data_IF_942286115495
#
_entry.id   IF_942286115495
#
_cell.length_a   1.000
_cell.length_b   1.000
_cell.length_c   1.000
_cell.angle_alpha   90.00
_cell.angle_beta   90.00
_cell.angle_gamma   90.00
#
_symmetry.space_group_name_H-M   'P 1'
#
loop_
_entity.id
_entity.type
_entity.pdbx_description
1 polymer ?
#
# COMPACT_ATOMS: atom_id res chain seq x y z
N UNK A 1 -8.36 -16.33 17.13
CA UNK A 1 -8.99 -17.18 17.88
C UNK A 1 -10.19 -17.32 16.74
N UNK A 2 -10.58 -18.36 16.01
CA UNK A 2 -12.17 -18.30 15.46
C UNK A 2 -13.38 -18.63 16.70
N UNK A 3 -13.64 -17.23 16.07
CA UNK A 3 -14.94 -17.10 17.46
C UNK A 3 -16.12 -17.79 17.46
N UNK A 4 -16.30 -18.86 16.72
CA UNK A 4 -17.14 -19.68 16.06
C UNK A 4 -16.84 -21.36 16.54
N UNK A 5 -15.90 -21.40 17.05
CA UNK A 5 -15.38 -22.88 18.00
C UNK A 5 -15.14 -24.19 16.26
N UNK A 6 -14.84 -23.34 14.99
CA UNK A 6 -14.84 -23.59 13.59
C UNK A 6 -13.53 -24.88 13.86
N UNK A 7 -12.39 -24.61 14.52
CA UNK A 7 -11.29 -25.41 14.21
C UNK A 7 -10.58 -25.45 15.73
N UNK A 8 -9.61 -26.22 15.86
CA UNK A 8 -8.50 -26.12 16.59
C UNK A 8 -7.71 -25.89 16.54
N UNK A 9 -6.49 -25.48 15.12
CA UNK A 9 -5.69 -25.01 14.77
C UNK A 9 -6.04 -23.80 13.49
N UNK A 10 -5.28 -22.86 13.53
CA UNK A 10 -5.06 -22.21 12.50
C UNK A 10 -4.22 -21.08 12.36
N UNK A 11 -3.39 -21.23 10.80
CA UNK A 11 -2.28 -20.29 10.70
C UNK A 11 -2.67 -19.31 10.09
N UNK A 12 -2.20 -18.38 10.35
CA UNK A 12 -2.31 -16.89 9.38
C UNK A 12 -1.11 -16.24 9.14
N UNK A 13 -1.10 -15.46 7.87
CA UNK A 13 0.35 -14.95 7.26
C UNK A 13 -0.40 -13.95 6.36
N UNK A 14 0.94 -13.37 5.61
CA UNK A 14 0.63 -12.79 4.95
C UNK A 14 2.46 -12.21 3.33
N UNK A 15 1.99 -12.25 2.15
CA UNK A 15 3.05 -12.49 1.26
C UNK A 15 2.87 -11.39 0.54
N UNK A 16 3.90 -10.35 0.39
CA UNK A 16 3.98 -9.08 -0.91
C UNK A 16 5.41 -9.35 -1.30
N UNK A 17 5.48 -9.10 -2.68
CA UNK A 17 6.63 -8.93 -3.36
C UNK A 17 6.64 -7.70 -4.31
N UNK A 18 6.88 -6.62 -4.16
CA UNK A 18 6.17 -5.55 -4.91
C UNK A 18 7.37 -4.88 -5.99
N UNK A 19 8.69 -5.86 -6.09
CA UNK A 19 10.11 -5.54 -6.36
C UNK A 19 9.31 -6.55 -7.76
N UNK A 20 9.10 -7.55 -7.88
CA UNK A 20 8.20 -8.70 -8.69
C UNK A 20 6.79 -8.29 -9.50
N UNK A 21 6.08 -6.89 -8.73
CA UNK A 21 4.78 -6.61 -9.13
C UNK A 21 4.59 -6.53 -10.51
N UNK A 22 3.58 -7.09 -11.64
CA UNK A 22 3.69 -6.98 -13.36
C UNK A 22 3.75 -5.56 -13.43
N UNK A 23 3.37 -5.52 -15.10
CA UNK A 23 2.77 -4.49 -15.97
C UNK A 23 1.19 -4.96 -16.26
N UNK A 24 -0.07 -4.57 -15.72
CA UNK A 24 -1.27 -5.16 -16.11
C UNK A 24 -1.68 -4.07 -17.21
N UNK A 25 -2.27 -4.47 -18.44
CA UNK A 25 -3.16 -3.98 -19.27
C UNK A 25 -4.78 -4.35 -19.39
N UNK A 26 -5.06 -3.38 -19.65
CA UNK A 26 -6.66 -3.19 -19.87
C UNK A 26 -6.88 -3.98 -20.84
N UNK A 27 -8.20 -4.77 -21.15
CA UNK A 27 -8.65 -5.06 -22.53
C UNK A 27 -8.97 -4.19 -23.15
N UNK A 28 -8.39 -4.59 -25.12
CA UNK A 28 -9.17 -3.69 -25.81
C UNK A 28 -10.85 -3.65 -25.76
N UNK A 29 -11.14 -1.91 -25.90
CA UNK A 29 -12.81 -1.35 -25.93
C UNK A 29 -13.24 -1.81 -27.35
N UNK A 30 -12.33 -2.28 -28.17
CA UNK A 30 -13.07 -2.65 -30.00
C UNK A 30 -12.60 -3.12 -30.23
N UNK A 31 -12.55 -3.59 -31.58
CA UNK A 31 -11.79 -4.63 -32.85
C UNK A 31 -10.98 -4.14 -32.72
N UNK A 32 -9.47 -4.14 -33.12
CA UNK A 32 -8.06 -4.06 -33.59
C UNK A 32 -8.20 -2.57 -33.23
N UNK A 33 -8.12 -2.20 -31.61
CA UNK A 33 -7.74 -0.91 -31.04
C UNK A 33 -6.20 -1.19 -30.83
N UNK A 34 -5.57 -0.22 -31.73
CA UNK A 34 -4.48 0.52 -31.63
C UNK A 34 -3.52 1.04 -30.15
N UNK A 35 -4.40 1.65 -29.50
CA UNK A 35 -4.15 2.08 -28.45
C UNK A 35 -4.06 0.73 -27.00
N UNK A 36 -3.11 0.36 -26.70
CA UNK A 36 -2.65 -0.56 -25.53
C UNK A 36 -2.46 0.63 -24.22
N UNK A 37 -3.68 0.36 -22.73
CA UNK A 37 -3.35 0.79 -22.09
C UNK A 37 -2.73 0.07 -20.82
N UNK A 38 -1.45 0.39 -20.34
CA UNK A 38 -0.54 -0.51 -19.64
C UNK A 38 -0.59 0.39 -18.01
N UNK A 39 -0.64 0.00 -16.97
CA UNK A 39 -0.69 0.40 -15.58
C UNK A 39 0.06 -0.41 -14.20
N UNK A 40 1.10 0.31 -13.77
CA UNK A 40 1.91 -0.06 -12.65
C UNK A 40 1.17 -1.30 -12.18
N UNK A 41 1.35 -1.92 -10.93
CA UNK A 41 0.64 -2.96 -9.86
C UNK A 41 1.87 -2.95 -9.07
N UNK A 42 3.10 -2.49 -8.92
CA UNK A 42 3.51 -2.11 -7.76
C UNK A 42 3.31 -1.35 -7.02
N UNK A 43 2.63 -0.13 -6.69
CA UNK A 43 1.92 0.91 -5.75
C UNK A 43 1.16 1.73 -6.54
N UNK A 44 0.17 1.85 -5.45
CA UNK A 44 -1.02 3.19 -6.11
C UNK A 44 -2.19 2.77 -6.88
N UNK A 45 -2.76 4.12 -7.36
CA UNK A 45 -4.00 3.84 -8.07
C UNK A 45 -3.75 3.37 -9.22
N UNK A 46 -4.32 2.48 -10.00
CA UNK A 46 -4.65 1.59 -11.20
C UNK A 46 -6.21 1.54 -11.91
N UNK A 47 -6.40 1.96 -12.55
CA UNK A 47 -7.54 2.17 -13.49
C UNK A 47 -8.86 1.99 -12.41
N UNK A 48 -8.22 3.39 -12.07
CA UNK A 48 -9.25 4.16 -11.40
C UNK A 48 -10.65 4.60 -11.55
N UNK A 49 -11.95 4.05 -10.87
CA UNK A 49 -13.08 4.76 -11.00
C UNK A 49 -13.14 5.95 -10.97
N UNK A 50 -13.67 6.54 -11.66
CA UNK A 50 -13.74 7.75 -11.92
C UNK A 50 -15.08 8.36 -10.82
N UNK A 51 -16.21 7.68 -10.53
CA UNK A 51 -17.26 8.09 -9.61
C UNK A 51 -16.71 7.65 -7.99
N UNK A 52 -15.49 6.74 -8.15
CA UNK A 52 -15.24 6.92 -7.02
C UNK A 52 -13.89 7.95 -6.59
N UNK A 53 -13.27 8.32 -7.59
CA UNK A 53 -12.32 9.19 -7.25
C UNK A 53 -12.96 10.61 -7.38
N UNK A 54 -14.04 11.26 -7.95
CA UNK A 54 -15.73 12.37 -7.43
C UNK A 54 -15.55 12.15 -6.41
N UNK A 55 -15.63 11.33 -5.09
CA UNK A 55 -16.29 10.97 -3.92
C UNK A 55 -15.15 11.42 -3.48
N UNK A 56 -14.28 10.28 -3.20
CA UNK A 56 -13.18 9.93 -2.57
C UNK A 56 -11.80 10.94 -3.12
N UNK A 57 -11.52 11.56 -3.64
CA UNK A 57 -10.43 12.22 -4.12
C UNK A 57 -9.38 10.98 -5.02
N UNK A 58 -8.27 11.13 -5.20
CA UNK A 58 -7.20 10.55 -6.39
C UNK A 58 -5.87 10.56 -5.56
N UNK A 59 -5.66 11.18 -3.97
CA UNK A 59 -4.48 11.23 -3.37
C UNK A 59 -3.95 9.99 -3.54
N UNK A 60 -2.43 10.01 -3.18
CA UNK A 60 -1.64 8.82 -3.46
C UNK A 60 -1.61 8.76 -1.58
N UNK A 61 -0.83 7.53 -1.43
CA UNK A 61 -0.33 7.27 -0.03
C UNK A 61 0.20 8.72 1.01
N UNK A 62 1.46 9.26 0.09
CA UNK A 62 1.99 10.33 0.49
C UNK A 62 1.58 11.34 0.51
N UNK A 63 0.49 11.73 -0.43
CA UNK A 63 -0.73 12.77 0.05
C UNK A 63 -1.28 12.72 1.34
N UNK A 64 -2.07 11.57 1.29
CA UNK A 64 -2.69 11.55 2.15
C UNK A 64 -2.04 11.32 4.13
N UNK A 65 -0.59 11.35 3.87
CA UNK A 65 0.05 11.18 4.80
C UNK A 65 0.39 12.52 5.20
N UNK A 66 0.31 13.40 4.06
CA UNK A 66 0.78 14.97 4.80
C UNK A 66 -0.49 15.55 4.47
N UNK A 67 -1.58 15.46 4.24
CA UNK A 67 -2.87 15.83 4.65
C UNK A 67 -3.40 15.06 5.84
N UNK A 68 -2.67 14.25 6.76
CA UNK A 68 -2.93 13.83 8.36
C UNK A 68 -1.86 14.53 8.87
N UNK A 69 -0.50 14.57 8.27
CA UNK A 69 0.58 15.64 9.23
C UNK A 69 0.05 16.73 8.90
N UNK A 70 -0.88 17.88 8.28
CA UNK A 70 -1.58 18.83 8.44
C UNK A 70 -2.55 18.78 9.47
N UNK A 71 -3.41 17.84 9.23
CA UNK A 71 -4.84 17.93 10.24
C UNK A 71 -4.45 17.73 11.47
N UNK A 72 -2.99 17.35 11.76
CA UNK A 72 -2.76 16.96 13.31
C UNK A 72 -1.84 17.78 13.96
N UNK A 73 -1.31 18.75 12.85
CA UNK A 73 -0.23 19.39 12.87
C UNK A 73 0.95 18.73 13.72
N UNK A 74 1.61 17.86 13.13
CA UNK A 74 2.83 16.88 12.94
C UNK A 74 3.53 17.86 11.96
N UNK A 75 4.67 18.51 12.99
CA UNK A 75 5.73 18.92 12.46
C UNK A 75 6.49 18.33 11.63
N UNK A 76 7.00 18.17 10.95
CA UNK A 76 8.08 17.80 9.72
C UNK A 76 9.52 17.23 10.66
N UNK A 77 9.84 17.88 11.86
CA UNK A 77 11.08 17.48 12.77
C UNK A 77 10.45 16.40 13.74
N UNK A 78 9.28 16.25 14.32
CA UNK A 78 8.06 15.74 14.63
C UNK A 78 8.06 14.20 13.91
N UNK A 79 7.97 14.11 12.39
CA UNK A 79 7.74 12.98 11.70
C UNK A 79 9.51 12.40 11.45
N UNK A 80 10.58 13.19 10.98
CA UNK A 80 11.52 12.81 11.16
C UNK A 80 12.44 12.05 12.45
N UNK A 81 12.07 12.41 13.47
CA UNK A 81 12.23 11.22 14.92
C UNK A 81 11.53 9.88 14.64
N UNK A 82 10.84 9.87 13.88
CA UNK A 82 10.27 7.92 13.32
C UNK A 82 11.85 7.19 12.92
N UNK A 83 12.28 8.13 11.79
CA UNK A 83 13.57 8.05 11.30
C UNK A 83 14.76 7.26 12.38
N UNK A 84 15.05 8.28 13.21
CA UNK A 84 15.64 8.11 14.55
C UNK A 84 15.38 6.47 14.58
N UNK A 85 14.15 6.12 15.08
CA UNK A 85 13.47 4.95 15.30
C UNK A 85 13.84 4.03 14.70
N UNK A 86 13.83 3.91 13.43
CA UNK A 86 13.96 3.14 12.38
C UNK A 86 15.43 2.68 12.69
N UNK A 87 16.80 3.62 13.13
CA UNK A 87 17.99 3.60 13.25
C UNK A 87 18.04 2.46 14.35
N UNK A 88 17.07 2.67 15.50
CA UNK A 88 17.37 1.85 16.72
C UNK A 88 16.59 0.67 16.21
N UNK A 89 16.16 0.55 15.43
CA UNK A 89 15.53 -1.25 15.43
C UNK A 89 16.84 -2.40 13.92
N UNK A 90 17.55 -1.35 13.32
CA UNK A 90 18.82 -1.74 12.52
C UNK A 90 19.93 -2.28 13.02
N UNK A 91 19.99 -1.68 14.95
CA UNK A 91 20.90 -2.13 15.41
C UNK A 91 20.85 -3.43 17.10
N UNK A 92 19.38 -3.68 16.29
CA UNK A 92 19.23 -4.78 17.24
C UNK A 92 19.37 -5.91 16.80
N UNK A 93 20.27 -6.78 17.56
CA UNK A 93 20.79 -8.11 17.18
C UNK A 93 19.28 -9.01 16.68
N UNK A 94 19.23 -9.70 15.81
CA UNK A 94 18.41 -10.83 14.56
C UNK A 94 18.48 -12.23 15.90
N UNK A 95 18.45 -11.99 16.84
CA UNK A 95 17.91 -13.08 17.71
C UNK A 95 15.95 -13.02 18.17
N UNK A 96 15.38 -12.76 16.74
CA UNK A 96 14.24 -13.14 17.16
C UNK A 96 14.18 -14.46 15.76
N UNK A 97 14.07 -15.25 17.09
CA UNK A 97 13.37 -16.79 16.35
C UNK A 97 12.30 -16.19 16.50
N UNK A 98 11.47 -17.31 15.54
CA UNK A 98 10.30 -17.62 15.50
C UNK A 98 9.00 -17.62 15.61
#
# INVERSE_FOLDING_TARGET
>A
MANNNEGDLFIAGGVESMSRAPLVMAKAESPFSSVPKFEDSAIGWRFANKALLDKIGNDSLVQTAENIATDLDISKQAADQSLTAHNLTINKPWNVVL
#
